data_IF_477622817260
#
_entry.id   IF_477622817260
#
_cell.length_a   1.000
_cell.length_b   1.000
_cell.length_c   1.000
_cell.angle_alpha   90.00
_cell.angle_beta   90.00
_cell.angle_gamma   90.00
#
_symmetry.space_group_name_H-M   'P 1'
#
loop_
_entity.id
_entity.type
_entity.pdbx_description
1 polymer ?
#
# COMPACT_ATOMS: atom_id res chain seq x y z
N UNK A 1 -19.88 -12.51 10.32
CA UNK A 1 -18.85 -12.29 10.37
C UNK A 1 -18.26 -12.85 11.86
N UNK A 2 -19.01 -12.84 12.91
CA UNK A 2 -18.73 -13.64 14.38
C UNK A 2 -17.95 -15.34 14.22
N UNK A 3 -19.35 -15.68 13.25
CA UNK A 3 -19.00 -17.15 12.91
C UNK A 3 -17.83 -17.54 12.57
N UNK A 4 -17.23 -16.54 11.66
CA UNK A 4 -16.39 -16.77 10.34
C UNK A 4 -14.88 -16.75 11.22
N UNK A 5 -14.65 -15.45 12.52
CA UNK A 5 -13.75 -14.99 12.91
C UNK A 5 -13.30 -15.87 13.98
N UNK A 6 -14.84 -16.47 14.77
CA UNK A 6 -14.49 -17.52 15.88
C UNK A 6 -13.64 -18.58 15.48
N UNK A 7 -14.09 -19.18 14.26
CA UNK A 7 -12.79 -20.12 13.97
C UNK A 7 -11.12 -19.77 13.95
N UNK A 8 -10.97 -18.67 13.71
CA UNK A 8 -9.53 -18.14 13.40
C UNK A 8 -8.90 -17.79 14.68
N UNK A 9 -7.40 -18.65 14.89
CA UNK A 9 -6.94 -18.32 16.37
C UNK A 9 -5.93 -17.19 16.41
N UNK A 10 -6.34 -16.53 17.56
CA UNK A 10 -5.23 -14.80 17.46
C UNK A 10 -4.25 -14.93 16.51
N UNK A 11 -3.01 -16.21 17.13
CA UNK A 11 -1.60 -16.06 16.47
C UNK A 11 -2.52 -16.18 14.84
N UNK A 12 -2.89 -17.24 14.13
CA UNK A 12 -3.49 -17.34 12.92
C UNK A 12 -3.47 -15.51 12.53
N UNK A 13 -4.57 -15.16 13.10
CA UNK A 13 -4.91 -13.84 12.36
C UNK A 13 -4.15 -12.58 12.35
N UNK A 14 -3.12 -13.10 13.47
CA UNK A 14 -1.59 -11.51 13.26
C UNK A 14 -1.12 -12.60 12.46
N UNK A 15 -0.81 -13.05 11.92
CA UNK A 15 0.15 -13.89 11.15
C UNK A 15 -0.68 -13.50 9.28
N UNK A 16 -2.02 -13.64 8.95
CA UNK A 16 -3.05 -13.08 8.18
C UNK A 16 -2.63 -11.83 7.93
N UNK A 17 -2.91 -11.24 9.00
CA UNK A 17 -2.84 -9.32 9.07
C UNK A 17 -1.11 -8.82 8.68
N UNK A 18 -0.42 -9.67 8.87
CA UNK A 18 1.04 -9.09 8.24
C UNK A 18 1.12 -9.90 6.78
N UNK A 19 0.87 -10.95 6.22
CA UNK A 19 1.03 -11.59 4.69
C UNK A 19 0.11 -10.22 4.40
N UNK A 20 -1.39 -10.69 4.27
CA UNK A 20 -2.39 -9.59 3.28
C UNK A 20 -1.63 -8.16 3.23
N UNK A 21 -1.36 -7.06 4.53
CA UNK A 21 -0.23 -5.88 4.16
C UNK A 21 0.27 -6.08 3.48
N UNK A 22 1.54 -6.95 3.79
CA UNK A 22 2.78 -6.95 2.79
C UNK A 22 2.39 -7.23 2.03
N UNK A 23 1.88 -8.08 1.08
CA UNK A 23 1.39 -8.14 0.02
C UNK A 23 0.43 -6.94 -0.57
N UNK A 24 -0.39 -6.08 -0.17
CA UNK A 24 -0.54 -5.16 -0.27
C UNK A 24 0.57 -3.76 -0.85
N UNK A 25 1.83 -3.88 0.51
CA UNK A 25 2.45 -2.92 0.09
C UNK A 25 3.55 -3.43 -1.48
N UNK A 26 3.61 -4.13 -1.94
CA UNK A 26 4.51 -5.61 -2.81
C UNK A 26 3.20 -4.59 -4.06
N UNK A 27 2.08 -4.85 -3.92
CA UNK A 27 1.03 -4.01 -4.71
C UNK A 27 1.05 -2.70 -5.28
N UNK A 28 1.07 -2.14 -4.35
CA UNK A 28 1.61 -0.98 -4.34
C UNK A 28 2.58 0.09 -4.68
N UNK A 29 3.83 -0.75 -4.20
CA UNK A 29 5.44 -0.51 -4.95
C UNK A 29 4.82 -0.73 -5.97
N UNK A 30 4.70 -1.89 -6.58
CA UNK A 30 4.72 -2.15 -8.12
C UNK A 30 3.96 -1.25 -8.81
N UNK A 31 2.99 -0.62 -8.18
CA UNK A 31 2.05 0.26 -8.85
C UNK A 31 2.52 1.60 -8.94
N UNK A 32 3.13 2.25 -7.74
CA UNK A 32 3.50 3.11 -8.06
C UNK A 32 4.91 3.19 -8.62
N UNK A 33 5.73 2.25 -8.74
CA UNK A 33 7.14 2.33 -10.03
C UNK A 33 6.25 2.33 -11.40
N UNK A 34 5.44 1.36 -11.57
CA UNK A 34 4.79 1.10 -13.37
C UNK A 34 3.96 3.05 -13.76
N UNK A 35 3.53 3.50 -12.76
CA UNK A 35 3.41 4.58 -12.60
C UNK A 35 4.20 5.91 -13.28
N UNK A 36 5.32 5.89 -12.36
CA UNK A 36 5.85 7.02 -11.70
C UNK A 36 7.22 7.18 -12.78
N UNK A 37 7.42 5.32 -13.37
CA UNK A 37 9.05 5.20 -13.98
C UNK A 37 8.26 5.26 -15.43
N UNK A 38 7.25 5.52 -16.06
CA UNK A 38 6.82 5.81 -17.91
C UNK A 38 7.03 7.25 -18.09
N UNK A 39 8.38 7.61 -18.94
CA UNK A 39 8.55 8.88 -19.24
C UNK A 39 7.88 9.42 -20.22
N UNK A 40 6.72 8.83 -20.50
CA UNK A 40 5.46 9.23 -21.29
C UNK A 40 4.68 9.97 -20.95
N UNK A 41 4.51 9.45 -19.74
CA UNK A 41 3.16 9.66 -18.19
C UNK A 41 3.85 11.09 -17.56
N UNK A 42 5.20 10.89 -17.29
CA UNK A 42 6.06 12.17 -16.75
C UNK A 42 6.24 13.56 -17.48
N UNK A 43 6.24 13.23 -19.08
CA UNK A 43 6.37 14.26 -20.74
C UNK A 43 4.67 14.77 -20.46
N UNK A 44 3.63 13.64 -20.23
CA UNK A 44 2.24 15.23 -20.05
C UNK A 44 2.23 15.57 -19.03
N UNK A 45 2.47 14.96 -17.78
CA UNK A 45 2.38 15.85 -16.71
C UNK A 45 2.99 17.25 -16.45
N UNK A 46 4.53 16.71 -17.19
CA UNK A 46 5.68 18.21 -17.33
C UNK A 46 4.95 19.26 -18.01
N UNK A 47 4.11 18.97 -19.35
CA UNK A 47 3.15 19.36 -20.14
C UNK A 47 1.95 20.57 -19.89
N UNK A 48 1.06 19.63 -18.76
CA UNK A 48 0.02 20.16 -17.85
C UNK A 48 0.44 21.19 -16.91
N UNK A 49 1.49 21.17 -16.16
CA UNK A 49 2.39 21.77 -15.27
C UNK A 49 2.89 23.01 -15.97
N UNK A 50 3.44 23.09 -16.85
CA UNK A 50 4.08 24.49 -17.71
C UNK A 50 3.11 24.78 -18.76
N UNK A 51 1.76 24.67 -19.06
CA UNK A 51 1.66 25.04 -20.05
C UNK A 51 1.88 26.79 -20.88
N UNK A 52 2.57 26.48 -21.80
CA UNK A 52 3.26 27.35 -22.72
C UNK A 52 4.57 27.88 -22.63
N UNK A 53 5.12 27.10 -21.95
CA UNK A 53 7.08 27.01 -21.71
C UNK A 53 7.19 25.98 -22.24
N UNK A 54 7.24 25.95 -23.76
CA UNK A 54 8.25 24.55 -24.93
C UNK A 54 9.54 24.96 -25.17
N UNK A 55 9.96 26.07 -24.86
CA UNK A 55 11.46 26.33 -25.48
C UNK A 55 12.16 26.19 -24.49
N UNK A 56 12.19 26.01 -22.88
CA UNK A 56 12.80 26.11 -21.88
C UNK A 56 13.15 24.94 -21.59
N UNK A 57 12.79 24.05 -21.87
CA UNK A 57 13.02 22.27 -21.08
C UNK A 57 13.62 21.75 -22.40
N UNK A 58 14.31 21.86 -22.59
CA UNK A 58 15.25 21.15 -23.98
C UNK A 58 15.13 19.39 -23.54
N UNK A 59 15.31 18.57 -24.03
CA UNK A 59 15.31 16.80 -23.88
C UNK A 59 16.57 16.75 -22.98
N UNK A 60 17.41 17.16 -23.18
CA UNK A 60 18.61 17.41 -21.92
C UNK A 60 17.66 17.78 -20.41
N UNK A 61 17.07 18.85 -20.24
CA UNK A 61 16.95 18.84 -18.59
C UNK A 61 15.60 17.98 -18.65
N UNK A 62 14.79 17.85 -19.41
CA UNK A 62 13.90 16.63 -19.35
C UNK A 62 14.34 15.40 -18.72
N UNK A 63 14.98 14.84 -19.23
CA UNK A 63 16.03 13.25 -19.05
C UNK A 63 16.36 13.36 -17.41
N UNK A 64 17.23 14.55 -17.54
CA UNK A 64 18.05 14.94 -15.53
C UNK A 64 16.88 15.15 -15.15
N UNK A 65 15.76 15.76 -14.82
CA UNK A 65 14.77 15.55 -14.37
C UNK A 65 13.81 14.20 -13.97
N UNK A 66 13.72 13.69 -14.84
CA UNK A 66 12.84 12.53 -14.44
C UNK A 66 13.89 11.50 -14.26
N UNK A 67 15.27 11.13 -14.73
CA UNK A 67 16.25 10.95 -13.66
C UNK A 67 16.17 11.30 -12.30
N UNK A 68 16.06 12.40 -11.49
CA UNK A 68 15.90 13.12 -10.15
C UNK A 68 14.75 12.36 -9.86
N UNK A 69 12.92 12.84 -10.55
CA UNK A 69 12.27 11.71 -10.13
C UNK A 69 12.33 10.25 -9.93
N UNK A 70 12.71 9.46 -10.77
CA UNK A 70 12.95 8.23 -10.53
C UNK A 70 14.56 7.52 -9.32
N UNK A 71 15.01 8.22 -9.02
CA UNK A 71 15.55 8.49 -7.90
C UNK A 71 14.82 9.02 -6.51
N UNK A 72 13.91 9.78 -6.34
CA UNK A 72 13.34 10.53 -5.13
C UNK A 72 12.30 9.24 -4.99
N UNK A 73 11.33 8.82 -5.80
CA UNK A 73 10.75 7.55 -5.84
C UNK A 73 11.45 6.14 -5.49
N UNK A 74 12.69 5.97 -6.24
CA UNK A 74 13.32 4.53 -5.38
C UNK A 74 13.35 4.97 -4.14
N UNK A 75 14.20 6.19 -3.04
CA UNK A 75 14.04 6.46 -2.20
C UNK A 75 13.04 6.39 -1.46
N UNK A 76 11.71 7.20 -1.77
CA UNK A 76 10.26 6.85 -1.01
C UNK A 76 9.60 5.87 -1.29
N UNK A 77 10.01 4.70 -2.18
CA UNK A 77 9.59 3.10 -2.04
C UNK A 77 10.31 2.24 -1.15
N UNK A 78 11.58 2.90 -0.73
CA UNK A 78 12.59 1.93 0.46
C UNK A 78 12.23 2.07 1.45
N UNK A 79 11.82 3.55 1.79
CA UNK A 79 11.77 4.13 3.32
C UNK A 79 9.95 3.52 3.18
N UNK A 80 9.39 3.72 2.60
CA UNK A 80 8.28 3.01 2.73
C UNK A 80 7.88 1.68 3.10
N UNK A 81 8.91 0.94 2.81
CA UNK A 81 9.18 -0.94 2.79
C UNK A 81 9.70 -0.61 4.42
N UNK A 82 10.74 -0.11 4.45
CA UNK A 82 10.88 0.01 6.03
C UNK A 82 10.03 0.62 6.93
N UNK A 83 9.04 1.42 6.82
CA UNK A 83 8.29 1.73 7.77
C UNK A 83 6.86 0.89 8.19
N UNK A 84 7.15 0.06 7.19
CA UNK A 84 5.90 -0.73 6.67
C UNK A 84 6.11 -2.46 7.65
N UNK A 85 7.68 -2.53 7.55
CA UNK A 85 8.34 -3.43 8.00
C UNK A 85 8.11 -2.68 9.61
N UNK A 86 8.86 -2.14 10.19
CA UNK A 86 8.99 -1.94 11.22
C UNK A 86 7.31 -1.47 12.20
N UNK A 87 6.29 -1.29 11.16
CA UNK A 87 4.87 -1.72 12.25
C UNK A 87 4.79 -3.41 12.08
N UNK A 88 5.35 -3.98 11.32
CA UNK A 88 4.69 -5.41 11.18
C UNK A 88 5.53 -6.11 12.42
N UNK A 89 7.04 -5.78 12.74
CA UNK A 89 7.67 -6.39 13.96
C UNK A 89 7.11 -6.08 14.98
N UNK A 90 6.71 -4.36 15.25
CA UNK A 90 6.13 -3.97 16.25
C UNK A 90 4.39 -4.14 16.16
N UNK A 91 3.66 -4.49 15.62
CA UNK A 91 2.58 -5.37 15.65
C UNK A 91 2.47 -6.95 16.40
N UNK A 92 3.81 -7.47 15.80
CA UNK A 92 4.17 -8.76 16.55
C UNK A 92 4.38 -8.61 17.57
N UNK A 93 5.21 -8.16 18.13
CA UNK A 93 5.56 -7.76 19.83
C UNK A 93 4.78 -6.97 20.45
N UNK A 94 3.37 -7.23 19.99
CA UNK A 94 1.87 -6.07 20.80
C UNK A 94 1.88 -4.84 21.13
N UNK A 95 2.49 -4.03 19.96
CA UNK A 95 2.40 -3.10 20.36
C UNK A 95 1.53 -2.20 20.27
N UNK A 96 0.74 -1.34 21.23
CA UNK A 96 -0.73 -0.53 20.85
C UNK A 96 -0.85 0.56 19.61
N UNK A 97 0.81 1.05 19.58
CA UNK A 97 0.60 1.63 18.57
C UNK A 97 0.83 1.44 17.00
N UNK A 98 1.31 0.08 16.90
CA UNK A 98 1.07 -0.30 15.61
C UNK A 98 -0.17 -1.28 15.57
N UNK A 99 -0.44 -1.74 16.70
CA UNK A 99 -2.24 -2.02 16.00
C UNK A 99 -3.22 -1.01 16.03
N UNK A 100 -3.28 0.29 16.49
CA UNK A 100 -3.47 1.39 15.74
C UNK A 100 -3.39 1.71 14.40
N UNK A 101 -2.03 2.04 14.11
CA UNK A 101 -1.60 2.52 12.51
C UNK A 101 -1.68 1.17 11.71
N UNK A 102 -2.12 -0.21 12.05
CA UNK A 102 -2.56 -1.03 11.18
C UNK A 102 -4.20 -1.19 10.93
N UNK A 103 -4.95 -0.74 12.50
CA UNK A 103 -6.12 -0.87 11.96
C UNK A 103 -6.52 0.63 11.29
N UNK A 104 -6.20 2.14 11.02
CA UNK A 104 -6.53 2.77 10.58
C UNK A 104 -5.77 2.55 9.00
N UNK A 105 -4.53 2.33 8.34
CA UNK A 105 -4.16 1.88 6.89
C UNK A 105 -5.57 0.80 6.48
N UNK A 106 -5.95 0.13 7.12
CA UNK A 106 -6.67 -1.21 6.39
C UNK A 106 -7.83 -0.41 6.24
N UNK A 107 -8.44 0.47 6.68
CA UNK A 107 -9.49 1.17 6.76
C UNK A 107 -9.99 2.41 5.99
N UNK A 108 -9.05 3.02 5.91
CA UNK A 108 -8.72 3.80 4.89
C UNK A 108 -7.88 3.57 3.55
N UNK A 109 -6.66 2.52 3.46
CA UNK A 109 -6.71 1.84 2.26
C UNK A 109 -7.54 0.71 1.53
N UNK A 110 -8.34 0.12 2.27
CA UNK A 110 -9.57 -0.78 1.76
C UNK A 110 -10.33 -0.27 0.92
N UNK A 111 -11.19 0.83 1.56
CA UNK A 111 -11.79 1.51 0.76
C UNK A 111 -11.51 2.37 -0.99
N UNK A 112 -10.07 3.05 -0.35
CA UNK A 112 -9.47 3.35 -1.58
C UNK A 112 -8.63 2.73 -2.92
N UNK A 113 -8.67 1.63 -2.34
CA UNK A 113 -7.82 0.51 -3.17
C UNK A 113 -8.68 -0.40 -3.73
N UNK A 114 -10.25 -0.28 -3.35
CA UNK A 114 -11.10 -0.82 -3.77
C UNK A 114 -11.27 0.12 -5.32
N UNK A 115 -11.64 1.24 -4.59
CA UNK A 115 -12.45 2.05 -5.58
C UNK A 115 -11.42 2.33 -6.87
N UNK A 116 -9.75 2.21 -6.45
CA UNK A 116 -8.83 2.40 -7.35
C UNK A 116 -8.91 1.32 -8.46
N UNK A 117 -9.50 0.17 -7.82
CA UNK A 117 -9.03 -0.64 -8.68
C UNK A 117 -10.10 -1.15 -9.19
N UNK A 118 -11.22 -0.69 -9.17
CA UNK A 118 -12.66 -0.18 -9.96
C UNK A 118 -12.40 0.10 -11.08
N UNK A 119 -11.49 1.38 -10.77
CA UNK A 119 -11.25 2.66 -12.16
C UNK A 119 -10.47 1.88 -13.32
N UNK A 120 -10.20 0.45 -12.96
CA UNK A 120 -9.29 -0.38 -14.02
C UNK A 120 -10.11 -1.25 -14.78
N UNK A 121 -11.47 -1.25 -14.69
CA UNK A 121 -12.25 -2.51 -14.95
C UNK A 121 -12.36 -2.17 -16.02
N UNK A 122 -11.97 -3.36 -16.81
CA UNK A 122 -12.18 -3.49 -18.22
C UNK A 122 -10.57 -2.86 -19.24
N UNK A 123 -9.38 -2.24 -18.41
CA UNK A 123 -8.64 -1.36 -19.20
C UNK A 123 -7.72 -1.41 -18.16
N UNK A 124 -6.33 -1.90 -18.58
CA UNK A 124 -5.27 -1.73 -17.31
C UNK A 124 -4.26 -3.26 -17.62
N UNK A 125 -3.34 -2.83 -16.78
CA UNK A 125 -2.15 -3.84 -16.58
C UNK A 125 -2.62 -4.84 -15.31
N UNK A 126 -2.22 -6.07 -15.23
CA UNK A 126 -1.79 -6.97 -14.33
C UNK A 126 -2.02 -6.40 -12.81
N UNK A 127 -1.06 -5.47 -12.75
CA UNK A 127 -1.00 -4.75 -11.06
C UNK A 127 -1.65 -4.23 -10.94
N UNK A 128 -2.53 -3.51 -11.80
CA UNK A 128 -3.70 -2.44 -12.06
C UNK A 128 -5.43 -3.38 -11.36
N UNK A 129 -5.27 -4.60 -11.83
CA UNK A 129 -6.50 -5.55 -11.15
C UNK A 129 -5.96 -5.60 -9.80
N UNK A 130 -5.05 -6.45 -9.83
CA UNK A 130 -4.55 -6.74 -8.47
C UNK A 130 -4.81 -5.47 -7.10
N UNK A 131 -5.31 -4.49 -7.26
CA UNK A 131 -5.73 -3.69 -6.45
C UNK A 131 -7.13 -4.22 -5.76
N UNK A 132 -8.04 -4.58 -7.04
CA UNK A 132 -9.12 -4.55 -6.41
C UNK A 132 -9.43 -5.83 -5.27
N UNK A 133 -8.86 -7.02 -5.32
CA UNK A 133 -8.69 -7.99 -4.46
C UNK A 133 -7.86 -7.63 -3.32
N UNK A 134 -6.58 -6.94 -3.38
CA UNK A 134 -5.83 -6.62 -2.55
C UNK A 134 -6.38 -5.40 -1.41
N UNK A 135 -7.64 -5.13 -1.93
CA UNK A 135 -8.71 -3.64 -1.16
C UNK A 135 -9.25 -4.68 -0.29
N UNK A 136 -10.07 -6.02 -0.93
CA UNK A 136 -11.15 -6.91 -0.14
C UNK A 136 -10.14 -7.49 1.16
N UNK A 137 -8.91 -7.68 0.65
CA UNK A 137 -8.18 -8.07 1.93
C UNK A 137 -7.69 -7.52 2.94
N UNK A 138 -7.36 -6.28 2.70
CA UNK A 138 -7.96 -4.53 3.36
C UNK A 138 -8.72 -5.21 4.33
N UNK A 139 -10.11 -4.84 3.71
CA UNK A 139 -11.24 -5.12 4.66
C UNK A 139 -11.36 -6.35 5.15
N UNK A 140 -10.88 -7.33 4.65
CA UNK A 140 -11.04 -8.88 5.50
C UNK A 140 -9.95 -8.11 6.85
N UNK A 141 -8.78 -7.78 6.71
CA UNK A 141 -8.11 -7.53 7.82
C UNK A 141 -8.92 -6.38 8.91
N UNK A 142 -9.13 -4.98 8.06
CA UNK A 142 -10.08 -4.26 9.10
C UNK A 142 -11.26 -4.95 9.69
N UNK A 143 -12.18 -5.87 9.16
CA UNK A 143 -13.02 -6.64 10.07
C UNK A 143 -12.83 -7.72 11.24
N UNK A 144 -11.39 -8.49 10.99
CA UNK A 144 -10.99 -9.07 11.68
C UNK A 144 -10.40 -8.31 12.69
N UNK A 145 -9.58 -6.79 12.91
CA UNK A 145 -9.17 -5.84 13.86
C UNK A 145 -10.44 -6.01 14.62
N UNK A 146 -11.49 -5.68 14.42
CA UNK A 146 -12.81 -5.47 15.12
C UNK A 146 -13.02 -6.50 16.03
N UNK A 147 -12.60 -7.78 15.53
CA UNK A 147 -13.22 -9.16 16.16
C UNK A 147 -12.38 -9.25 17.26
N UNK A 148 -10.61 -8.96 16.75
CA UNK A 148 -9.72 -9.04 17.35
C UNK A 148 -9.16 -8.12 18.48
N UNK A 149 -9.77 -7.73 19.50
CA UNK A 149 -9.42 -6.19 19.80
C UNK A 149 -7.80 -6.49 20.81
N UNK A 150 -6.97 -5.24 20.60
CA UNK A 150 -5.87 -5.44 21.10
C UNK A 150 -5.44 -6.48 22.17
N UNK A 151 -6.59 -6.15 23.15
CA UNK A 151 -6.23 -6.86 24.82
C UNK A 151 -6.51 -8.52 24.48
N UNK A 152 -7.09 -8.50 23.16
CA UNK A 152 -7.16 -10.14 23.15
C UNK A 152 -5.80 -11.10 21.98
N UNK A 153 -5.33 -9.95 21.82
CA UNK A 153 -3.81 -10.10 20.66
C UNK A 153 -2.85 -10.14 21.33
N UNK A 154 -2.74 -9.41 22.72
CA UNK A 154 -1.73 -9.09 23.45
C UNK A 154 -1.82 -10.48 24.97
N UNK A 155 -2.72 -11.13 24.59
CA UNK A 155 -2.91 -12.25 25.78
C UNK A 155 -1.98 -13.40 25.81
N UNK A 156 -1.47 -13.38 24.11
CA UNK A 156 -0.50 -14.46 23.26
C UNK A 156 0.76 -14.24 24.18
N UNK A 157 0.92 -15.05 25.40
CA UNK A 157 2.26 -15.01 25.87
C UNK A 157 3.16 -16.16 24.78
N UNK A 158 4.01 -15.20 24.30
CA UNK A 158 5.12 -16.55 23.13
C UNK A 158 5.53 -17.23 24.28
N UNK A 159 5.10 -18.32 24.17
CA UNK A 159 5.70 -19.69 24.71
C UNK A 159 6.88 -20.42 23.79
#
# INVERSE_FOLDING_TARGET
MKKFFSNIKPRTFKILTVIFCGIGDLIIVAYLWDLFSDYGLFEKALKLGFPGQREFLDEEFKHQLFQVNLNSLKIMLVLYFLFHIFHYICFFLNKKFAYIYLKIMVWVAGPGIILMGLSYTGKGNLIQHLLLPQGLLYLFVGMGMLYFPYKKLGAIKLA
#
